data_IF_228013206268
#
_entry.id   IF_228013206268
#
_cell.length_a   1.000
_cell.length_b   1.000
_cell.length_c   1.000
_cell.angle_alpha   90.00
_cell.angle_beta   90.00
_cell.angle_gamma   90.00
#
_symmetry.space_group_name_H-M   'P 1'
#
loop_
_entity.id
_entity.type
_entity.pdbx_description
1 polymer ?
#
# COMPACT_ATOMS: atom_id res chain seq x y z
N UNK A 1 4.38 -23.68 -5.25
CA UNK A 1 3.70 -23.40 -4.29
C UNK A 1 2.53 -22.81 -4.68
N UNK A 2 0.86 -22.75 -4.23
CA UNK A 2 0.58 -22.40 -4.77
C UNK A 2 0.08 -20.93 -3.57
N UNK A 3 0.73 -20.93 -2.44
CA UNK A 3 0.68 -19.62 -0.96
C UNK A 3 1.58 -18.44 -2.27
N UNK A 4 2.47 -19.20 -3.05
CA UNK A 4 3.24 -17.64 -3.79
C UNK A 4 2.39 -17.60 -5.62
N UNK A 5 1.60 -17.72 -5.34
CA UNK A 5 1.08 -17.05 -6.66
C UNK A 5 -0.08 -16.11 -5.96
N UNK A 6 0.59 -15.00 -6.42
CA UNK A 6 -0.09 -13.60 -5.98
C UNK A 6 -2.02 -13.49 -5.87
N UNK A 7 -2.35 -14.21 -7.16
CA UNK A 7 -4.10 -14.47 -6.97
C UNK A 7 -4.41 -15.12 -6.35
N UNK A 8 -3.44 -16.46 -5.84
CA UNK A 8 -4.27 -16.85 -4.81
C UNK A 8 -4.10 -16.03 -3.31
N UNK A 9 -2.49 -15.66 -3.21
CA UNK A 9 -2.16 -14.47 -1.47
C UNK A 9 -3.53 -13.34 -1.71
N UNK A 10 -3.85 -12.53 -2.98
CA UNK A 10 -4.92 -11.71 -2.98
C UNK A 10 -6.28 -12.03 -2.65
N UNK A 11 -6.57 -13.13 -2.92
CA UNK A 11 -8.30 -13.61 -2.67
C UNK A 11 -7.93 -14.06 -0.91
N UNK A 12 -7.47 -14.53 -0.89
CA UNK A 12 -7.24 -15.43 0.66
C UNK A 12 -7.22 -13.73 1.78
N UNK A 13 -6.88 -12.71 1.48
CA UNK A 13 -6.57 -10.99 1.94
C UNK A 13 -7.58 -10.43 1.70
N UNK A 14 -8.69 -10.94 0.59
CA UNK A 14 -9.95 -9.65 0.41
C UNK A 14 -9.29 -8.38 0.44
N UNK A 15 -8.62 -8.04 -1.14
CA UNK A 15 -8.17 -6.98 -1.26
C UNK A 15 -9.25 -6.16 -1.94
N UNK A 16 -9.10 -4.99 -1.49
CA UNK A 16 -9.73 -3.41 -1.98
C UNK A 16 -9.12 -2.51 -2.56
N UNK A 17 -9.00 -2.31 -4.00
CA UNK A 17 -8.32 -1.46 -4.59
C UNK A 17 -9.36 0.02 -4.32
N UNK A 18 -8.37 0.50 -3.70
CA UNK A 18 -9.28 1.98 -4.06
C UNK A 18 -9.06 2.92 -5.27
N UNK A 19 -10.20 3.61 -5.50
CA UNK A 19 -10.51 4.09 -6.97
C UNK A 19 -9.80 5.07 -7.69
N UNK A 20 -8.82 5.86 -6.77
CA UNK A 20 -8.07 7.23 -7.06
C UNK A 20 -6.33 6.48 -6.64
N UNK A 21 -5.83 7.50 -7.11
CA UNK A 21 -4.72 7.07 -7.01
C UNK A 21 -3.83 8.15 -5.84
N UNK A 22 -2.86 7.67 -4.97
CA UNK A 22 -1.92 8.32 -3.73
C UNK A 22 -0.87 8.41 -4.10
N UNK A 23 -0.50 9.86 -3.23
CA UNK A 23 1.06 9.90 -3.42
C UNK A 23 1.69 9.91 -2.33
N UNK A 24 3.36 9.93 -2.29
CA UNK A 24 4.04 10.15 -0.88
C UNK A 24 4.74 12.08 -0.65
N UNK A 25 4.20 12.98 0.10
CA UNK A 25 5.03 13.51 -0.08
C UNK A 25 5.61 14.10 1.49
N UNK A 26 6.43 15.16 1.09
CA UNK A 26 6.79 16.41 3.03
C UNK A 26 5.97 17.22 2.41
N UNK A 27 5.48 17.57 3.81
CA UNK A 27 4.03 19.07 4.14
C UNK A 27 4.33 19.20 5.81
N UNK A 28 4.74 20.54 5.51
CA UNK A 28 4.47 21.15 7.02
C UNK A 28 3.01 21.82 6.96
N UNK A 29 2.15 22.38 8.31
CA UNK A 29 0.80 22.53 8.46
C UNK A 29 -0.04 22.18 8.42
N UNK A 30 -0.52 22.47 8.11
CA UNK A 30 -2.30 21.64 8.08
C UNK A 30 -1.87 20.45 6.95
N UNK A 31 -2.75 19.38 7.49
CA UNK A 31 -2.98 18.16 6.69
C UNK A 31 -3.68 18.31 4.87
N UNK A 32 -2.73 17.54 3.80
CA UNK A 32 -4.04 17.15 2.71
C UNK A 32 -5.45 17.11 3.17
N UNK A 33 -5.90 17.06 2.26
CA UNK A 33 -7.33 16.47 2.91
C UNK A 33 -7.42 15.17 2.20
N UNK A 34 -8.23 13.92 3.13
CA UNK A 34 -7.70 12.77 3.04
C UNK A 34 -6.52 12.07 3.04
N UNK A 35 -5.86 12.95 3.80
CA UNK A 35 -4.59 11.97 4.53
C UNK A 35 -4.55 11.11 5.27
N UNK A 36 -4.40 10.09 4.81
CA UNK A 36 -4.54 8.65 5.07
C UNK A 36 -3.52 8.21 6.21
N UNK A 37 -1.80 8.54 6.33
CA UNK A 37 -1.35 8.36 6.70
C UNK A 37 -0.20 9.54 7.42
N UNK A 38 0.47 9.78 8.19
CA UNK A 38 1.80 11.12 8.45
C UNK A 38 3.25 9.66 8.83
N UNK A 39 3.96 10.42 8.89
CA UNK A 39 5.39 9.16 9.43
C UNK A 39 5.90 10.56 9.45
N UNK A 40 6.52 11.08 11.27
CA UNK A 40 7.63 12.08 11.40
C UNK A 40 8.68 11.15 11.54
N UNK A 41 9.65 12.10 10.69
CA UNK A 41 11.00 11.94 10.56
C UNK A 41 11.57 13.13 11.09
N UNK A 42 13.11 13.14 10.72
CA UNK A 42 14.04 14.24 11.28
C UNK A 42 14.11 15.02 9.84
N UNK A 43 14.30 15.00 8.75
CA UNK A 43 13.57 15.31 7.95
C UNK A 43 12.42 16.38 7.56
N UNK A 44 11.34 15.93 8.58
CA UNK A 44 10.09 16.62 7.85
C UNK A 44 9.12 15.57 7.85
N UNK A 45 7.89 15.82 8.16
CA UNK A 45 6.32 15.22 8.22
C UNK A 45 6.67 14.23 6.28
N UNK A 46 6.10 13.26 6.10
CA UNK A 46 5.76 12.55 4.97
C UNK A 46 4.19 12.38 5.27
N UNK A 47 3.93 12.74 4.52
CA UNK A 47 2.44 12.35 4.14
C UNK A 47 1.87 11.79 3.24
N UNK A 48 0.73 10.60 3.28
CA UNK A 48 0.00 9.96 2.57
C UNK A 48 -1.00 10.25 2.48
N UNK A 49 -1.67 10.75 1.00
CA UNK A 49 -2.76 11.40 0.88
C UNK A 49 -2.74 11.26 -0.73
N UNK A 50 -4.24 11.30 -1.26
CA UNK A 50 -4.41 11.20 -2.43
C UNK A 50 -4.32 12.44 -2.88
N UNK A 51 -3.96 12.10 -4.40
CA UNK A 51 -2.64 12.54 -5.42
C UNK A 51 -3.00 13.75 -5.83
N UNK A 52 -4.45 14.27 -5.56
CA UNK A 52 -5.51 15.13 -6.08
C UNK A 52 -5.21 16.32 -5.20
N UNK A 53 -5.42 15.96 -3.44
CA UNK A 53 -5.15 16.64 -2.63
C UNK A 53 -3.68 17.51 -2.43
N UNK A 54 -2.83 16.45 -2.92
CA UNK A 54 -1.11 17.02 -3.28
C UNK A 54 -0.48 17.67 -4.36
N UNK A 55 -1.47 17.86 -5.45
CA UNK A 55 -1.26 18.74 -6.53
C UNK A 55 -0.68 18.30 -7.49
N UNK A 56 0.00 16.93 -7.25
CA UNK A 56 0.45 16.02 -8.21
C UNK A 56 1.48 15.38 -7.63
N UNK A 57 2.23 14.50 -8.70
CA UNK A 57 3.70 13.94 -7.85
C UNK A 57 3.37 12.79 -8.74
N UNK A 58 4.07 11.30 -8.09
CA UNK A 58 4.03 10.52 -8.96
C UNK A 58 3.03 8.99 -7.59
N UNK A 59 2.42 8.78 -8.93
CA UNK A 59 0.79 8.13 -8.71
C UNK A 59 1.04 6.88 -8.29
N UNK A 60 0.33 6.24 -6.93
CA UNK A 60 0.77 4.92 -6.41
C UNK A 60 -0.90 4.61 -6.52
N UNK A 61 -1.17 3.17 -6.06
CA UNK A 61 -2.48 2.88 -6.12
C UNK A 61 -2.19 2.56 -4.51
N UNK A 62 -3.83 2.27 -3.90
CA UNK A 62 -3.75 1.78 -2.70
C UNK A 62 -4.74 0.82 -2.57
N UNK A 63 -3.91 -0.54 -1.74
CA UNK A 63 -5.04 -1.50 -1.68
C UNK A 63 -4.67 -1.94 -0.27
N UNK A 64 -5.86 -2.22 -0.22
CA UNK A 64 -5.88 -2.59 1.47
C UNK A 64 -6.35 -4.52 1.64
N UNK A 65 -5.55 -4.99 2.46
CA UNK A 65 -5.77 -5.85 2.51
C UNK A 65 -6.07 -6.77 4.04
N UNK A 66 -7.14 -7.36 4.06
CA UNK A 66 -7.41 -8.21 6.17
C UNK A 66 -6.55 -8.40 6.60
N UNK A 67 -5.77 -8.11 7.82
CA UNK A 67 -4.93 -8.49 8.75
C UNK A 67 -5.60 -9.76 9.85
N UNK A 68 -4.55 -10.74 9.32
CA UNK A 68 -5.13 -12.13 9.89
C UNK A 68 -4.01 -11.60 11.31
N UNK A 69 -4.61 -11.44 12.90
CA UNK A 69 -3.56 -11.31 14.01
C UNK A 69 -2.96 -12.50 14.16
N UNK A 70 -2.02 -13.17 13.79
CA UNK A 70 -1.89 -14.08 13.97
C UNK A 70 0.09 -14.26 13.43
N UNK A 71 0.94 -15.35 13.07
CA UNK A 71 2.09 -15.28 12.93
C UNK A 71 1.96 -16.10 11.34
N UNK A 72 0.77 -16.49 11.35
CA UNK A 72 0.89 -16.40 9.85
C UNK A 72 0.80 -15.38 9.01
N UNK A 73 0.09 -14.17 9.58
CA UNK A 73 -0.06 -12.81 8.80
C UNK A 73 1.34 -11.87 8.55
N UNK A 74 2.55 -12.65 9.06
CA UNK A 74 3.55 -11.94 9.18
C UNK A 74 4.05 -12.79 7.77
N UNK A 75 4.41 -13.92 7.74
CA UNK A 75 4.48 -14.55 6.61
C UNK A 75 3.89 -14.61 5.34
N UNK A 76 2.34 -14.26 5.55
CA UNK A 76 1.64 -13.93 3.88
C UNK A 76 2.22 -12.62 3.45
N UNK A 77 2.38 -11.43 4.78
CA UNK A 77 2.76 -9.87 3.97
C UNK A 77 4.03 -10.26 3.31
N UNK A 78 5.12 -11.17 4.03
CA UNK A 78 6.81 -11.34 3.45
C UNK A 78 6.25 -12.17 1.58
N UNK A 79 5.54 -12.68 1.68
CA UNK A 79 5.41 -14.00 0.67
C UNK A 79 4.84 -12.79 -0.55
N UNK A 80 3.61 -11.84 0.03
CA UNK A 80 2.88 -11.16 -0.95
C UNK A 80 4.16 -9.95 -1.80
N UNK A 81 4.54 -9.59 -0.83
CA UNK A 81 5.64 -8.63 -1.20
C UNK A 81 6.93 -9.55 -2.07
N UNK A 82 7.42 -10.62 -2.07
CA UNK A 82 8.20 -11.16 -2.58
C UNK A 82 7.85 -11.79 -3.86
N UNK A 83 5.99 -12.24 -3.93
CA UNK A 83 5.42 -12.32 -5.55
C UNK A 83 5.35 -10.73 -6.44
N UNK A 84 5.25 -9.70 -5.35
CA UNK A 84 5.00 -8.87 -6.32
C UNK A 84 6.70 -8.15 -6.57
N UNK A 85 7.69 -8.19 -6.08
CA UNK A 85 9.07 -8.00 -6.55
C UNK A 85 9.41 -8.93 -8.00
N UNK A 86 8.89 -10.09 -7.21
CA UNK A 86 9.14 -11.34 -8.70
C UNK A 86 8.25 -10.34 -10.05
N UNK A 87 7.28 -9.87 -9.99
CA UNK A 87 6.74 -9.36 -11.14
C UNK A 87 7.13 -8.08 -11.61
N UNK A 88 8.78 -7.56 -11.04
CA UNK A 88 8.68 -6.20 -10.80
C UNK A 88 7.81 -5.12 -10.40
N UNK A 89 7.01 -5.23 -9.47
CA UNK A 89 6.11 -4.15 -8.96
C UNK A 89 6.56 -3.65 -7.33
N UNK A 90 7.40 -2.65 -7.72
CA UNK A 90 7.54 -1.66 -6.04
C UNK A 90 5.76 -1.56 -5.47
N UNK A 91 6.59 -2.13 -4.00
CA UNK A 91 5.37 -2.46 -3.01
C UNK A 91 5.71 -1.63 -1.79
N UNK A 92 5.32 -0.55 -1.30
CA UNK A 92 5.26 0.00 0.08
C UNK A 92 4.40 -0.44 0.65
N UNK A 93 4.62 -1.07 2.07
CA UNK A 93 3.20 -1.27 3.35
C UNK A 93 3.01 -0.38 4.16
N UNK A 94 2.26 -0.26 4.47
CA UNK A 94 1.54 0.26 5.79
C UNK A 94 1.37 -0.46 6.52
N UNK A 95 1.43 -0.86 7.63
CA UNK A 95 0.71 -1.58 8.64
C UNK A 95 -0.19 -1.04 9.49
N UNK A 96 -1.65 -1.37 9.30
CA UNK A 96 -2.57 -0.97 10.55
C UNK A 96 -2.80 -1.81 11.42
N UNK A 97 -3.87 -1.89 12.28
CA UNK A 97 -3.92 -2.98 13.21
C UNK A 97 -5.22 -3.94 12.65
N UNK A 98 -6.10 -3.56 11.88
CA UNK A 98 -6.95 -4.02 11.24
C UNK A 98 -6.81 -4.65 9.68
N UNK A 99 -5.87 -3.94 9.37
CA UNK A 99 -5.64 -3.74 7.62
C UNK A 99 -4.16 -4.04 7.23
N UNK A 100 -3.69 -4.03 6.25
CA UNK A 100 -2.30 -4.07 5.41
C UNK A 100 -2.76 -3.23 4.62
N UNK A 101 -2.02 -1.71 3.89
CA UNK A 101 -2.18 -1.05 3.03
C UNK A 101 -0.76 -1.44 2.38
N UNK A 102 -0.99 -1.87 0.94
CA UNK A 102 -0.13 -2.31 -0.12
C UNK A 102 0.11 -0.39 -0.92
N UNK A 103 0.97 -0.38 -1.33
CA UNK A 103 1.06 1.31 -2.45
C UNK A 103 1.91 0.61 -3.69
N UNK A 104 1.39 0.34 -4.50
CA UNK A 104 2.06 -0.39 -5.68
C UNK A 104 1.90 0.93 -6.97
N UNK A 105 2.47 0.58 -7.57
CA UNK A 105 2.77 1.76 -9.05
C UNK A 105 1.32 1.98 -10.19
N UNK A 106 0.97 2.64 -9.96
CA UNK A 106 -0.53 2.92 -10.56
C UNK A 106 -0.57 2.27 -11.85
N UNK A 107 0.45 2.52 -12.52
CA UNK A 107 0.05 1.38 -13.60
C UNK A 107 -0.07 0.06 -13.87
N UNK A 108 0.95 -0.32 -12.46
CA UNK A 108 0.24 -1.78 -12.40
C UNK A 108 -0.43 -2.24 -11.19
N UNK A 109 -1.60 -1.63 -11.31
CA UNK A 109 -2.52 -1.76 -10.04
C UNK A 109 -3.28 -2.85 -10.02
N UNK A 110 -3.34 -2.90 -11.76
CA UNK A 110 -4.26 -4.38 -11.86
C UNK A 110 -3.49 -5.83 -11.93
N UNK A 111 -2.47 -5.46 -11.95
CA UNK A 111 -1.65 -7.00 -11.65
C UNK A 111 -1.48 -7.53 -10.42
N UNK A 112 -1.59 -6.18 -9.22
CA UNK A 112 -1.59 -6.46 -8.25
C UNK A 112 -2.66 -6.90 -7.17
N UNK A 113 -3.54 -7.42 -8.10
CA UNK A 113 -4.77 -7.69 -7.97
C UNK A 113 -4.71 -9.29 -8.39
#
# INVERSE_FOLDING_TARGET
MGERDLRVLLRTMEPVLHPEPYGFAVREGALPSGTFATVAEAEGMTVVAPLAALGGGEPWARISLKVHSDLAAVGLTAAFAAALAAEGISCNVIAGVHHDHLFVQWGRRMDGM
#
